data_IF_843835773003
#
_entry.id   IF_843835773003
#
_cell.length_a   1.000
_cell.length_b   1.000
_cell.length_c   1.000
_cell.angle_alpha   90.00
_cell.angle_beta   90.00
_cell.angle_gamma   90.00
#
_symmetry.space_group_name_H-M   'P 1'
#
loop_
_entity.id
_entity.type
_entity.pdbx_description
1 polymer ?
#
# COMPACT_ATOMS: atom_id res chain seq x y z
N UNK A 1 -5.86 -6.54 -1.26
CA UNK A 1 -5.23 -5.36 -2.03
C UNK A 1 -5.83 -4.25 -1.58
N UNK A 2 -5.51 -3.00 -1.09
CA UNK A 2 -5.73 -2.36 -0.17
C UNK A 2 -6.85 -1.23 -1.07
N UNK A 3 -7.37 -1.25 -2.26
CA UNK A 3 -8.14 -0.91 -3.90
C UNK A 3 -9.17 -1.54 -3.23
N UNK A 4 -9.57 -2.47 -2.84
CA UNK A 4 -10.61 -3.26 -2.21
C UNK A 4 -11.55 -2.58 -0.95
N UNK A 5 -10.39 -2.56 0.39
CA UNK A 5 -10.51 -2.10 1.45
C UNK A 5 -11.31 -0.54 1.29
N UNK A 6 -10.79 0.45 0.15
CA UNK A 6 -11.09 1.64 -0.36
C UNK A 6 -12.46 1.76 -1.21
N UNK A 7 -13.10 0.68 -1.76
CA UNK A 7 -14.40 0.45 -2.02
C UNK A 7 -15.33 0.01 -0.75
N UNK A 8 -15.22 -0.62 -0.06
CA UNK A 8 -15.74 -0.89 1.14
C UNK A 8 -16.05 0.20 1.64
N UNK A 9 -14.75 1.28 2.02
CA UNK A 9 -14.84 2.32 2.67
C UNK A 9 -16.19 3.52 1.63
N UNK A 10 -15.84 3.58 0.55
CA UNK A 10 -17.18 4.48 -0.18
C UNK A 10 -18.41 3.70 -0.35
N UNK A 11 -18.28 2.34 -0.16
CA UNK A 11 -19.68 1.80 -0.25
C UNK A 11 -20.27 1.89 0.68
N UNK A 12 -19.53 2.04 2.11
CA UNK A 12 -20.30 2.22 3.75
C UNK A 12 -20.23 3.25 3.92
N UNK A 13 -19.83 4.20 3.20
CA UNK A 13 -20.22 5.96 3.22
C UNK A 13 -22.11 6.17 2.83
N UNK A 14 -21.97 5.57 2.18
CA UNK A 14 -23.21 5.69 1.34
C UNK A 14 -24.39 5.25 1.76
N UNK A 15 -23.93 3.42 2.34
CA UNK A 15 -25.15 2.60 2.67
C UNK A 15 -25.47 2.82 4.71
N UNK A 16 -24.61 3.68 5.02
CA UNK A 16 -24.36 3.80 6.88
C UNK A 16 -25.49 5.43 6.66
N UNK A 17 -26.51 5.97 6.65
CA UNK A 17 -26.83 7.11 7.01
C UNK A 17 -26.57 7.85 8.06
N UNK A 18 -25.92 7.23 9.49
CA UNK A 18 -25.75 8.08 10.38
C UNK A 18 -24.25 8.13 10.01
N UNK A 19 -23.33 7.57 9.67
CA UNK A 19 -21.97 7.50 9.59
C UNK A 19 -21.46 9.29 9.04
N UNK A 20 -22.33 9.99 8.18
CA UNK A 20 -21.68 11.42 7.93
C UNK A 20 -21.18 11.13 6.54
N UNK A 21 -21.20 10.06 6.01
CA UNK A 21 -19.94 10.09 4.67
C UNK A 21 -18.34 9.95 5.07
N UNK A 22 -18.29 9.72 6.44
CA UNK A 22 -17.01 9.63 6.39
C UNK A 22 -16.08 8.54 5.96
N UNK A 23 -16.65 7.42 5.08
CA UNK A 23 -15.97 6.67 4.53
C UNK A 23 -15.01 7.34 3.67
N UNK A 24 -15.77 7.96 2.74
CA UNK A 24 -15.19 8.81 1.70
C UNK A 24 -13.68 9.91 2.21
N UNK A 25 -13.83 10.07 3.51
CA UNK A 25 -12.42 10.91 3.85
C UNK A 25 -11.46 9.63 4.37
N UNK A 26 -11.75 8.65 4.81
CA UNK A 26 -10.93 7.67 4.92
C UNK A 26 -10.07 7.42 3.58
N UNK A 27 -10.75 6.94 3.25
CA UNK A 27 -10.62 6.29 1.53
C UNK A 27 -9.45 7.36 1.02
N UNK A 28 -9.58 8.46 0.94
CA UNK A 28 -8.37 9.52 0.46
C UNK A 28 -7.28 9.13 0.89
N UNK A 29 -7.53 8.76 2.41
CA UNK A 29 -5.94 8.74 3.63
C UNK A 29 -5.46 7.97 2.96
N UNK A 30 -5.82 6.31 3.38
CA UNK A 30 -5.55 5.37 2.41
C UNK A 30 -5.00 5.40 1.17
N UNK A 31 -5.49 6.19 0.23
CA UNK A 31 -4.46 6.42 -1.07
C UNK A 31 -3.67 7.20 -0.88
N UNK A 32 -3.52 8.18 0.43
CA UNK A 32 -2.38 8.91 0.52
C UNK A 32 -1.26 7.81 1.29
N UNK A 33 -1.60 7.15 2.19
CA UNK A 33 -0.62 6.16 2.53
C UNK A 33 -0.45 5.18 1.39
N UNK A 34 -0.74 4.45 0.80
CA UNK A 34 -0.53 3.80 -0.44
C UNK A 34 0.69 4.30 -1.56
N UNK A 35 -0.13 5.77 -1.81
CA UNK A 35 1.12 5.96 -2.65
C UNK A 35 2.40 6.18 -1.51
N UNK A 36 2.43 6.21 -0.49
CA UNK A 36 3.84 6.97 0.44
C UNK A 36 4.29 5.01 0.56
N UNK A 37 3.51 3.88 0.71
CA UNK A 37 4.58 2.64 0.76
C UNK A 37 4.27 2.09 -0.29
N UNK A 38 3.97 2.82 -1.34
CA UNK A 38 4.43 2.26 -3.02
C UNK A 38 6.02 3.31 -3.73
N UNK A 39 6.51 4.38 -2.88
CA UNK A 39 7.27 4.94 -3.22
C UNK A 39 8.52 4.18 -2.18
N UNK A 40 8.19 4.36 -1.11
CA UNK A 40 9.38 3.34 -0.17
C UNK A 40 9.82 1.60 -0.93
N UNK A 41 8.65 1.09 -1.10
CA UNK A 41 8.62 -0.18 -1.41
C UNK A 41 9.75 0.14 -2.54
N UNK A 42 9.39 1.11 -3.47
CA UNK A 42 10.30 0.88 -5.09
C UNK A 42 11.50 1.14 -4.78
N UNK A 43 11.97 2.44 -3.17
CA UNK A 43 13.38 2.93 -3.11
C UNK A 43 13.95 1.72 -2.69
N UNK A 44 13.41 0.68 -1.92
CA UNK A 44 14.00 -0.52 -1.15
C UNK A 44 14.22 -1.37 -2.41
N UNK A 45 13.51 -2.05 -3.29
CA UNK A 45 13.73 -2.43 -4.59
C UNK A 45 14.41 -1.99 -5.68
N UNK A 46 14.92 -0.98 -5.52
CA UNK A 46 16.07 -0.28 -6.18
C UNK A 46 17.40 0.45 -5.32
N UNK A 47 17.20 0.11 -4.31
CA UNK A 47 17.91 -0.08 -3.11
C UNK A 47 19.21 -1.68 -3.30
N UNK A 48 18.00 -2.91 -3.33
CA UNK A 48 18.26 -3.72 -3.37
C UNK A 48 19.05 -4.41 -5.14
N UNK A 49 18.34 -3.75 -6.04
CA UNK A 49 19.05 -3.64 -7.31
C UNK A 49 20.41 -3.38 -7.23
N UNK A 50 20.75 -2.11 -6.90
CA UNK A 50 21.82 -1.90 -6.95
C UNK A 50 22.91 -2.73 -6.47
N UNK A 51 22.93 -3.02 -5.50
CA UNK A 51 23.54 -3.72 -4.71
C UNK A 51 23.87 -5.25 -5.68
N UNK A 52 22.63 -5.79 -5.90
CA UNK A 52 22.75 -7.61 -6.34
C UNK A 52 22.61 -8.03 -7.66
N UNK A 53 22.23 -6.49 -8.61
CA UNK A 53 21.63 -6.53 -9.80
C UNK A 53 20.55 -7.62 -10.12
N UNK A 54 19.60 -7.45 -9.50
CA UNK A 54 18.46 -8.75 -9.41
C UNK A 54 17.70 -8.36 -8.65
N UNK A 55 16.18 -8.77 -8.75
CA UNK A 55 14.91 -8.31 -8.58
C UNK A 55 14.39 -9.66 -7.89
N UNK A 56 14.97 -11.13 -8.04
CA UNK A 56 14.76 -12.29 -7.60
C UNK A 56 14.83 -12.04 -6.14
N UNK A 57 13.57 -12.45 -5.37
CA UNK A 57 13.57 -12.83 -3.94
C UNK A 57 14.11 -13.22 -3.46
N UNK A 58 14.43 -14.70 -3.94
CA UNK A 58 15.12 -15.93 -3.43
C UNK A 58 16.75 -15.65 -3.59
N UNK A 59 16.87 -14.73 -4.24
CA UNK A 59 18.55 -14.87 -4.29
C UNK A 59 18.69 -13.51 -3.11
N UNK A 60 17.81 -13.12 -2.29
CA UNK A 60 18.37 -12.43 -1.15
C UNK A 60 18.80 -12.97 -0.25
N UNK A 61 19.71 -13.76 0.03
CA UNK A 61 19.92 -14.43 1.44
C UNK A 61 21.28 -13.90 2.43
N UNK A 62 21.62 -13.13 2.28
CA UNK A 62 22.82 -12.47 3.37
C UNK A 62 22.26 -12.52 4.66
N UNK A 63 21.29 -12.63 4.68
CA UNK A 63 21.14 -12.79 6.53
C UNK A 63 20.59 -14.26 6.89
N UNK A 64 20.41 -15.30 5.77
CA UNK A 64 21.01 -16.67 6.36
C UNK A 64 21.94 -17.33 7.06
N UNK A 65 22.12 -17.47 8.17
CA UNK A 65 23.19 -18.37 8.73
C UNK A 65 22.78 -19.86 8.39
#
# INVERSE_FOLDING_TARGET
MINGVNLTLVAFADYLPNAGGLGVSYAVLVLAIAAAEIAVGLAIVLAVFRSRRTVNVDEVTSMRG
#
